data_IF_746319754862
#
_entry.id   IF_746319754862
#
_cell.length_a   1.000
_cell.length_b   1.000
_cell.length_c   1.000
_cell.angle_alpha   90.00
_cell.angle_beta   90.00
_cell.angle_gamma   90.00
#
_symmetry.space_group_name_H-M   'P 1'
#
loop_
_entity.id
_entity.type
_entity.pdbx_description
1 polymer ?
#
# COMPACT_ATOMS: atom_id res chain seq x y z
N UNK A 1 -3.80 -0.49 5.85
CA UNK A 1 -4.78 -1.69 5.86
C UNK A 1 -6.11 -0.97 4.37
N UNK A 2 -6.01 -2.00 3.58
CA UNK A 2 -6.85 -2.15 2.84
C UNK A 2 -8.45 -2.71 2.88
N UNK A 3 -9.45 -2.11 2.86
CA UNK A 3 -10.63 -2.82 2.93
C UNK A 3 -11.56 -2.03 1.49
N UNK A 4 -12.90 -2.96 1.74
CA UNK A 4 -13.59 -2.85 0.59
C UNK A 4 -14.67 -1.80 1.30
N UNK A 5 -15.11 -0.55 0.83
CA UNK A 5 -16.40 0.22 0.96
C UNK A 5 -17.64 -0.58 0.66
N UNK A 6 -18.73 -0.30 1.20
CA UNK A 6 -20.38 -0.37 1.43
C UNK A 6 -20.58 -0.37 -0.65
N UNK A 7 -20.29 0.81 -1.47
CA UNK A 7 -20.11 0.70 -2.61
C UNK A 7 -19.24 0.48 -3.93
N UNK A 8 -18.26 -0.66 -2.91
CA UNK A 8 -17.57 -1.78 -4.01
C UNK A 8 -16.44 -0.96 -4.26
N UNK A 9 -15.83 -0.27 -3.61
CA UNK A 9 -14.47 1.35 -3.97
C UNK A 9 -13.78 0.30 -2.80
N UNK A 10 -12.32 0.92 -2.84
CA UNK A 10 -11.23 0.61 -2.05
C UNK A 10 -11.02 1.31 -1.59
N UNK A 11 -10.80 1.61 0.07
CA UNK A 11 -10.50 2.02 1.37
C UNK A 11 -9.18 2.09 1.59
N UNK A 12 -7.76 2.96 1.93
CA UNK A 12 -7.04 2.41 2.46
C UNK A 12 -6.63 3.75 3.63
N UNK A 13 -6.65 2.82 4.88
CA UNK A 13 -6.35 2.97 6.29
C UNK A 13 -4.67 3.26 6.93
N UNK A 14 -4.60 4.18 7.03
CA UNK A 14 -2.95 3.78 8.02
C UNK A 14 -2.53 4.76 9.22
N UNK A 15 -1.83 3.94 10.22
CA UNK A 15 -1.56 4.79 11.43
C UNK A 15 -0.19 4.71 11.78
N UNK A 16 0.13 6.18 11.43
CA UNK A 16 1.38 6.67 12.14
C UNK A 16 2.15 5.57 13.02
N UNK A 17 1.55 4.84 14.31
CA UNK A 17 2.34 4.80 15.38
C UNK A 17 1.33 3.11 15.64
N UNK A 18 1.95 1.72 15.92
CA UNK A 18 1.27 0.82 15.92
C UNK A 18 0.13 0.80 16.79
N UNK A 19 -1.06 0.81 16.22
CA UNK A 19 -2.29 0.88 16.29
C UNK A 19 -3.86 -0.14 16.33
N UNK A 20 -4.52 -1.03 17.64
CA UNK A 20 -5.31 -1.75 16.93
C UNK A 20 -6.13 -0.67 16.10
N UNK A 21 -6.90 -1.79 14.66
CA UNK A 21 -7.94 -1.54 13.60
C UNK A 21 -9.13 -0.79 14.01
N UNK A 22 -9.49 -0.82 15.01
CA UNK A 22 -10.62 -0.26 16.05
C UNK A 22 -10.57 1.82 16.13
N UNK A 23 -9.63 2.29 16.13
CA UNK A 23 -9.00 3.48 16.69
C UNK A 23 -9.00 3.85 15.21
N UNK A 24 -9.29 5.46 15.39
CA UNK A 24 -9.95 6.33 13.83
C UNK A 24 -8.18 6.40 13.09
N UNK A 25 -7.92 5.95 11.74
CA UNK A 25 -6.58 6.44 11.56
C UNK A 25 -6.06 7.44 10.92
N UNK A 26 -4.90 7.94 10.86
CA UNK A 26 -4.33 8.99 10.66
C UNK A 26 -4.50 9.31 9.05
N UNK A 27 -4.72 8.53 8.27
CA UNK A 27 -4.80 8.87 6.83
C UNK A 27 -5.77 7.88 6.64
N UNK A 28 -6.51 8.14 6.10
CA UNK A 28 -7.30 7.66 5.36
C UNK A 28 -8.70 8.09 3.45
N UNK A 29 -8.14 7.61 2.95
CA UNK A 29 -8.25 7.65 1.38
C UNK A 29 -9.24 6.74 0.69
N UNK A 30 -10.22 7.20 0.30
CA UNK A 30 -11.09 6.29 -0.21
C UNK A 30 -11.18 6.02 -2.18
N UNK A 31 -11.54 5.02 -3.18
CA UNK A 31 -11.50 5.53 -4.15
C UNK A 31 -10.57 4.80 -4.76
N UNK A 32 -9.55 3.43 -4.31
CA UNK A 32 -8.60 2.98 -4.64
C UNK A 32 -9.01 2.18 -5.92
N UNK A 33 -7.68 2.09 -6.84
CA UNK A 33 -7.43 0.63 -7.65
C UNK A 33 -7.01 -0.53 -7.28
N UNK A 34 -7.29 -1.31 -7.91
CA UNK A 34 -6.50 -2.93 -7.95
C UNK A 34 -6.33 -3.24 -9.11
N UNK A 35 -4.72 -3.68 -9.26
CA UNK A 35 -4.03 -3.94 -10.53
C UNK A 35 -3.39 -4.96 -10.05
N UNK A 36 -3.53 -6.31 -10.66
CA UNK A 36 -2.89 -7.87 -10.85
C UNK A 36 -2.05 -7.55 -11.84
N UNK A 37 -0.66 -7.77 -12.00
CA UNK A 37 0.23 -7.95 -13.20
C UNK A 37 1.74 -8.78 -12.82
N UNK A 38 2.51 -8.75 -13.97
CA UNK A 38 3.42 -9.39 -13.69
C UNK A 38 3.27 -11.20 -14.49
N UNK A 39 4.39 -11.90 -14.11
CA UNK A 39 4.90 -13.30 -14.45
C UNK A 39 5.16 -14.20 -13.13
N UNK A 40 4.98 -15.00 -12.47
CA UNK A 40 5.84 -15.77 -11.57
C UNK A 40 7.69 -15.93 -12.32
N UNK A 41 8.41 -15.99 -11.39
CA UNK A 41 7.99 -15.00 -9.25
C UNK A 41 7.13 -13.58 -9.38
N UNK A 42 7.37 -12.93 -10.12
CA UNK A 42 7.30 -11.31 -9.80
C UNK A 42 5.73 -11.15 -10.39
N UNK A 43 4.88 -11.80 -9.67
CA UNK A 43 3.72 -11.52 -9.86
C UNK A 43 3.22 -10.19 -8.74
N UNK A 44 2.18 -9.48 -8.83
CA UNK A 44 2.26 -9.03 -7.99
C UNK A 44 0.72 -8.18 -8.16
N UNK A 45 -0.10 -7.84 -6.80
CA UNK A 45 -1.17 -6.74 -6.78
C UNK A 45 -0.91 -5.72 -5.95
N UNK A 46 -0.76 -4.54 -6.53
CA UNK A 46 -0.67 -3.68 -6.75
C UNK A 46 -2.35 -2.38 -6.07
N UNK A 47 -2.19 -2.08 -5.19
CA UNK A 47 -3.70 -1.19 -4.92
C UNK A 47 -2.98 0.15 -4.67
N UNK A 48 -3.33 1.31 -5.56
CA UNK A 48 -3.10 2.72 -5.91
C UNK A 48 -3.87 3.83 -5.31
N UNK A 49 -3.92 4.41 -4.05
CA UNK A 49 -4.66 5.18 -3.26
C UNK A 49 -4.12 6.74 -3.82
N UNK A 50 -4.87 8.05 -3.61
CA UNK A 50 -4.13 9.52 -3.85
C UNK A 50 -5.13 10.50 -3.49
N UNK A 51 -4.46 10.93 -2.54
CA UNK A 51 -5.08 12.55 -1.87
C UNK A 51 -4.58 13.75 -2.21
N UNK A 52 -4.82 14.19 -2.57
CA UNK A 52 -4.35 15.77 -3.47
C UNK A 52 -3.34 15.23 -4.68
N UNK A 53 -2.09 15.62 -3.86
CA UNK A 53 -0.53 15.18 -4.68
C UNK A 53 -0.05 14.45 -4.04
N UNK A 54 -0.51 13.44 -3.06
CA UNK A 54 0.32 12.26 -2.77
C UNK A 54 -0.55 10.70 -3.15
N UNK A 55 0.39 10.23 -3.39
CA UNK A 55 -0.04 8.73 -4.17
C UNK A 55 0.71 7.85 -3.18
N UNK A 56 -0.11 6.73 -2.79
CA UNK A 56 -0.03 5.58 -1.62
C UNK A 56 0.02 4.36 -2.80
N UNK A 57 1.06 3.37 -3.17
CA UNK A 57 0.94 2.11 -3.62
C UNK A 57 1.01 1.32 -2.65
N UNK A 58 -0.19 0.14 -2.67
CA UNK A 58 0.64 -1.27 -1.54
C UNK A 58 0.80 -1.82 -2.37
N UNK A 59 1.56 -2.75 -2.57
CA UNK A 59 1.93 -3.91 -2.94
C UNK A 59 2.15 -5.51 -2.22
N UNK A 60 1.36 -6.65 -2.48
CA UNK A 60 1.05 -7.76 -1.70
C UNK A 60 2.82 -8.63 -1.75
N UNK A 61 3.67 -8.35 -2.72
CA UNK A 61 4.60 -8.76 -3.18
C UNK A 61 5.67 -8.01 -2.63
N UNK A 62 7.15 -8.49 -2.29
CA UNK A 62 8.53 -8.36 -2.32
C UNK A 62 9.30 -8.75 -3.17
N UNK A 63 8.61 -9.77 -4.17
CA UNK A 63 9.59 -10.32 -5.49
C UNK A 63 9.74 -8.74 -6.20
N UNK A 64 10.76 -9.36 -6.84
CA UNK A 64 11.61 -8.31 -8.18
C UNK A 64 11.64 -7.01 -7.57
N UNK A 65 11.20 -6.78 -6.17
CA UNK A 65 11.47 -5.19 -5.45
C UNK A 65 12.94 -4.94 -5.72
N UNK A 66 13.15 -3.82 -5.95
CA UNK A 66 14.55 -3.06 -5.95
C UNK A 66 14.53 -2.80 -4.37
N UNK A 67 15.78 -2.80 -3.89
CA UNK A 67 16.34 -3.32 -2.09
C UNK A 67 16.44 -4.03 -1.63
N UNK A 68 17.02 -4.33 -0.38
CA UNK A 68 16.97 -5.46 0.80
C UNK A 68 15.90 -5.55 1.44
N UNK A 69 14.65 -6.17 1.20
CA UNK A 69 13.86 -6.16 2.01
C UNK A 69 13.53 -7.23 3.07
N UNK A 70 13.02 -6.95 4.50
CA UNK A 70 13.89 -7.50 5.56
C UNK A 70 13.02 -8.73 5.55
N UNK A 71 13.70 -9.19 6.45
CA UNK A 71 13.47 -11.12 6.39
C UNK A 71 11.87 -11.04 6.73
N UNK A 72 11.07 -11.87 6.53
CA UNK A 72 9.36 -12.04 6.59
C UNK A 72 8.86 -10.73 6.34
N UNK A 73 9.12 -9.96 5.32
CA UNK A 73 8.63 -9.08 4.58
C UNK A 73 7.57 -9.56 3.25
N UNK A 74 6.34 -9.37 3.63
CA UNK A 74 5.50 -10.10 2.37
C UNK A 74 4.76 -8.76 1.32
N UNK A 75 4.85 -7.48 1.89
CA UNK A 75 4.79 -6.68 0.94
C UNK A 75 5.27 -5.23 0.98
N UNK A 76 4.84 -4.37 0.38
CA UNK A 76 5.56 -2.79 0.46
C UNK A 76 4.26 -2.04 0.63
N UNK A 77 4.55 -0.51 1.37
CA UNK A 77 3.58 0.65 0.69
C UNK A 77 5.42 1.61 0.33
N UNK A 78 4.67 1.98 -0.68
CA UNK A 78 5.45 2.84 -1.62
C UNK A 78 4.52 5.00 -1.76
N UNK A 79 5.13 5.54 -1.04
CA UNK A 79 4.45 7.02 -1.04
C UNK A 79 5.03 7.91 -2.00
N UNK A 80 4.53 8.58 -2.46
CA UNK A 80 4.98 9.50 -3.89
C UNK A 80 4.49 10.90 -3.40
N UNK A 81 4.71 11.96 -3.53
CA UNK A 81 4.63 13.49 -3.37
C UNK A 81 5.57 13.83 -4.47
N UNK A 82 3.93 14.22 -5.78
CA UNK A 82 4.34 14.99 -6.68
C UNK A 82 4.81 14.40 -7.96
N UNK A 83 4.37 13.17 -8.07
CA UNK A 83 5.15 11.99 -8.52
C UNK A 83 6.71 11.52 -8.45
N UNK A 84 6.94 11.96 -7.45
CA UNK A 84 8.73 11.90 -6.48
C UNK A 84 8.31 10.60 -5.70
N UNK A 85 9.31 9.62 -6.11
CA UNK A 85 9.47 8.85 -4.14
C UNK A 85 9.77 9.55 -3.36
N UNK A 86 8.75 9.30 -1.99
CA UNK A 86 9.05 10.16 -1.18
C UNK A 86 9.54 9.15 0.26
N UNK A 87 8.98 7.97 0.53
CA UNK A 87 9.55 6.79 1.22
C UNK A 87 8.73 5.35 1.06
N UNK A 88 9.27 4.87 1.25
CA UNK A 88 9.06 3.11 1.20
C UNK A 88 8.81 2.52 3.02
N UNK A 89 7.75 1.90 2.93
CA UNK A 89 7.85 0.76 4.17
C UNK A 89 7.30 -0.39 3.50
N UNK A 90 8.12 -1.38 4.55
CA UNK A 90 7.47 -2.62 4.70
C UNK A 90 6.63 -3.20 5.51
N UNK A 91 5.45 -3.91 4.62
CA UNK A 91 4.65 -5.06 5.49
C UNK A 91 5.40 -6.25 6.06
N UNK A 92 5.71 -6.50 7.06
CA UNK A 92 6.08 -7.68 8.05
C UNK A 92 5.33 -8.57 8.85
N UNK A 93 5.48 -9.57 8.82
CA UNK A 93 4.74 -10.63 10.04
C UNK A 93 5.87 -10.93 11.01
#
# INVERSE_FOLDING_TARGET
MIDHAANGTLDYRAWNKPHPVDRKPDVEVHGGTEETAGTDPCVSTDWTFKRGNIEYMVSDSVACTEGKPPRNAYGMVVVSINKEFASRYWCVR
#
